data_IF_780961452339
#
_entry.id   IF_780961452339
#
_cell.length_a   1.000
_cell.length_b   1.000
_cell.length_c   1.000
_cell.angle_alpha   90.00
_cell.angle_beta   90.00
_cell.angle_gamma   90.00
#
_symmetry.space_group_name_H-M   'P 1'
#
loop_
_entity.id
_entity.type
_entity.pdbx_description
1 polymer ?
#
# COMPACT_ATOMS: atom_id res chain seq x y z
N UNK A 1 9.51 -5.14 -13.08
CA UNK A 1 8.66 -6.20 -12.11
C UNK A 1 7.07 -5.73 -12.44
N UNK A 2 6.47 -6.54 -12.47
CA UNK A 2 4.78 -6.65 -12.89
C UNK A 2 3.90 -6.30 -11.93
N UNK A 3 3.10 -5.16 -11.19
CA UNK A 3 2.50 -4.84 -10.62
C UNK A 3 1.36 -5.75 -9.86
N UNK A 4 0.99 -6.43 -8.65
CA UNK A 4 0.21 -7.18 -8.13
C UNK A 4 -1.26 -6.56 -7.95
N UNK A 5 -1.34 -5.26 -7.89
CA UNK A 5 -2.13 -4.20 -7.76
C UNK A 5 -2.96 -4.09 -9.28
N UNK A 6 -3.90 -3.79 -9.70
CA UNK A 6 -4.61 -3.22 -10.80
C UNK A 6 -4.86 -1.88 -10.60
N UNK A 7 -4.64 -1.06 -11.81
CA UNK A 7 -4.88 0.83 -11.82
C UNK A 7 -6.05 1.25 -11.20
N UNK A 8 -6.97 0.99 -11.55
CA UNK A 8 -8.10 1.51 -10.84
C UNK A 8 -8.36 1.55 -9.26
N UNK A 9 -8.09 0.39 -8.37
CA UNK A 9 -8.20 0.86 -7.08
C UNK A 9 -7.20 2.09 -7.08
N UNK A 10 -5.69 1.65 -7.34
CA UNK A 10 -4.95 2.72 -6.96
C UNK A 10 -4.99 4.16 -7.80
N UNK A 11 -5.50 4.29 -8.56
CA UNK A 11 -6.35 5.47 -9.14
C UNK A 11 -7.03 6.24 -8.14
N UNK A 12 -7.91 5.33 -7.99
CA UNK A 12 -9.02 5.51 -7.10
C UNK A 12 -8.37 6.29 -5.49
N UNK A 13 -7.53 5.79 -5.04
CA UNK A 13 -7.02 6.20 -3.99
C UNK A 13 -6.63 7.32 -3.72
N UNK A 14 -5.70 8.19 -4.99
CA UNK A 14 -4.92 8.67 -5.54
C UNK A 14 -5.89 9.97 -5.87
N UNK A 15 -6.76 9.72 -6.67
CA UNK A 15 -8.45 10.76 -7.23
C UNK A 15 -9.15 11.32 -5.96
N UNK A 16 -8.87 10.61 -4.79
CA UNK A 16 -9.70 10.86 -3.77
C UNK A 16 -8.83 11.63 -2.79
N UNK A 17 -7.68 12.01 -3.15
CA UNK A 17 -6.65 12.82 -2.35
C UNK A 17 -6.06 14.30 -3.22
N UNK A 18 -7.01 13.88 -4.56
CA UNK A 18 -6.55 14.92 -5.52
C UNK A 18 -7.19 16.27 -5.86
N UNK A 19 -7.93 16.29 -5.00
CA UNK A 19 -8.45 17.79 -4.78
C UNK A 19 -9.03 18.53 -6.09
N UNK A 20 -9.30 17.43 -7.22
CA UNK A 20 -9.62 17.98 -8.43
C UNK A 20 -8.35 17.84 -9.39
N UNK A 21 -7.04 17.65 -9.30
CA UNK A 21 -6.35 17.45 -9.70
C UNK A 21 -6.39 16.63 -11.26
N UNK A 22 -5.76 16.05 -12.03
CA UNK A 22 -5.98 14.93 -13.00
C UNK A 22 -4.76 13.81 -12.61
N UNK A 23 -4.66 12.91 -12.55
CA UNK A 23 -3.90 11.82 -12.16
C UNK A 23 -3.65 11.27 -13.57
N UNK A 24 -2.07 11.04 -13.86
CA UNK A 24 -1.36 10.41 -14.54
C UNK A 24 -1.16 8.97 -14.62
N UNK A 25 -1.19 8.26 -15.90
CA UNK A 25 -1.55 6.40 -15.48
C UNK A 25 -0.21 5.91 -14.46
N UNK A 26 0.97 6.93 -15.55
CA UNK A 26 2.29 6.67 -14.81
C UNK A 26 2.49 6.94 -13.18
N UNK A 27 1.82 7.95 -12.54
CA UNK A 27 0.90 8.01 -11.06
C UNK A 27 0.56 7.13 -10.44
N UNK A 28 -0.23 6.06 -11.01
CA UNK A 28 -0.96 5.38 -10.78
C UNK A 28 -0.28 3.96 -10.69
N UNK A 29 0.55 3.71 -11.56
CA UNK A 29 1.75 2.55 -11.74
C UNK A 29 2.99 2.68 -10.48
N UNK A 30 3.61 3.82 -10.39
CA UNK A 30 4.61 3.89 -9.77
C UNK A 30 3.76 3.76 -8.21
N UNK A 31 2.70 4.33 -7.94
CA UNK A 31 2.12 4.20 -6.79
C UNK A 31 2.13 2.66 -6.54
N UNK A 32 1.31 1.89 -7.41
CA UNK A 32 1.31 0.45 -7.33
C UNK A 32 2.38 -0.28 -6.77
N UNK A 33 3.55 -0.45 -7.79
CA UNK A 33 4.98 -0.32 -7.24
C UNK A 33 5.01 -0.42 -5.73
N UNK A 34 5.32 1.35 -5.56
CA UNK A 34 5.47 1.14 -3.86
C UNK A 34 4.75 0.50 -2.99
N UNK A 35 3.57 0.45 -2.79
CA UNK A 35 2.13 -0.18 -2.69
C UNK A 35 3.16 -1.90 -2.35
N UNK A 36 3.41 -2.34 -3.33
CA UNK A 36 4.08 -3.83 -3.21
C UNK A 36 5.46 -4.21 -2.77
N UNK A 37 6.31 -3.11 -2.97
CA UNK A 37 7.34 -3.28 -2.20
C UNK A 37 7.50 -2.73 -0.45
N UNK A 38 5.99 -1.93 -0.45
CA UNK A 38 6.36 -1.84 1.04
C UNK A 38 5.47 -2.98 1.88
N UNK A 39 4.05 -3.38 1.00
CA UNK A 39 3.88 -4.55 1.98
C UNK A 39 4.49 -5.79 2.03
N UNK A 40 5.14 -6.26 0.77
CA UNK A 40 6.18 -7.36 0.65
C UNK A 40 6.88 -7.08 1.78
N UNK A 41 7.83 -6.42 2.07
CA UNK A 41 8.46 -5.62 3.33
C UNK A 41 7.86 -6.00 4.71
N UNK A 42 6.76 -5.67 4.92
CA UNK A 42 5.73 -5.70 5.81
C UNK A 42 5.59 -7.49 6.53
N UNK A 43 5.17 -7.42 5.31
CA UNK A 43 4.63 -9.28 5.26
C UNK A 43 6.15 -9.87 5.36
N UNK A 44 7.16 -9.75 5.68
CA UNK A 44 8.43 -10.41 6.19
C UNK A 44 8.83 -10.28 7.65
N UNK A 45 8.65 -8.86 7.85
CA UNK A 45 8.52 -8.67 9.34
C UNK A 45 7.46 -9.50 9.96
N UNK A 46 6.16 -9.27 9.45
CA UNK A 46 5.54 -10.44 10.10
C UNK A 46 5.37 -11.84 10.25
N UNK A 47 5.66 -12.42 8.88
CA UNK A 47 6.38 -13.65 9.40
C UNK A 47 7.69 -14.11 10.46
N UNK A 48 8.33 -13.28 10.66
CA UNK A 48 9.03 -13.32 11.41
C UNK A 48 8.75 -13.33 13.04
N UNK A 49 7.84 -12.16 13.24
CA UNK A 49 7.13 -12.50 14.57
C UNK A 49 6.07 -13.38 14.65
N UNK A 50 5.40 -13.86 13.31
CA UNK A 50 5.12 -15.13 13.65
C UNK A 50 5.58 -16.44 14.27
N UNK A 51 6.85 -16.67 13.63
CA UNK A 51 7.54 -17.66 13.55
C UNK A 51 8.47 -17.83 15.45
N UNK A 52 8.78 -16.18 15.40
CA UNK A 52 9.26 -15.77 16.61
C UNK A 52 7.84 -16.59 18.34
N UNK A 53 6.89 -16.71 17.42
CA UNK A 53 5.55 -17.07 18.06
C UNK A 53 5.31 -18.59 18.39
N UNK A 54 6.08 -19.41 16.96
CA UNK A 54 5.80 -20.47 17.15
C UNK A 54 4.65 -20.99 16.19
N UNK A 55 4.42 -19.92 15.25
CA UNK A 55 3.17 -19.52 14.46
C UNK A 55 3.95 -19.91 12.62
N UNK A 56 2.87 -20.52 12.08
CA UNK A 56 3.13 -20.73 10.85
C UNK A 56 1.92 -19.67 9.75
N UNK A 57 1.38 -19.01 10.44
CA UNK A 57 0.10 -18.46 10.11
C UNK A 57 0.08 -17.16 10.71
N UNK A 58 0.06 -16.11 9.30
CA UNK A 58 0.45 -14.65 9.73
C UNK A 58 -0.86 -14.04 10.35
N UNK A 59 -1.11 -13.52 11.43
CA UNK A 59 -2.33 -12.98 12.26
C UNK A 59 -1.89 -11.61 12.23
N UNK A 60 -3.07 -10.58 12.21
CA UNK A 60 -3.57 -9.44 11.97
C UNK A 60 -2.36 -8.88 13.06
N UNK A 61 -2.64 -9.80 14.26
CA UNK A 61 -1.29 -8.73 15.23
C UNK A 61 0.22 -8.39 14.94
N UNK A 62 0.59 -9.80 13.84
CA UNK A 62 1.90 -9.70 13.27
C UNK A 62 1.97 -8.58 12.86
N UNK A 63 1.25 -8.13 12.06
CA UNK A 63 1.03 -6.94 11.35
C UNK A 63 0.78 -4.95 12.32
N UNK A 64 0.49 -5.39 13.54
CA UNK A 64 0.58 -4.43 14.81
C UNK A 64 -1.02 -3.86 14.29
N UNK A 65 -1.91 -4.65 14.26
CA UNK A 65 -3.24 -4.18 13.95
C UNK A 65 -4.29 -4.78 15.15
N UNK A 66 -4.78 -4.43 15.71
CA UNK A 66 -5.46 -5.07 17.07
C UNK A 66 -6.97 -5.10 16.40
N UNK A 67 -7.68 -4.65 15.71
CA UNK A 67 -8.41 -3.87 15.03
C UNK A 67 -8.69 -3.84 14.13
N UNK A 68 -9.58 -5.08 13.49
CA UNK A 68 -9.24 -4.90 11.91
C UNK A 68 -10.48 -4.64 11.01
N UNK A 69 -10.27 -3.86 10.12
CA UNK A 69 -11.46 -3.02 10.13
C UNK A 69 -12.29 -4.14 9.06
N UNK A 70 -13.79 -3.34 8.69
CA UNK A 70 -14.68 -4.01 7.63
C UNK A 70 -13.88 -4.48 6.48
N UNK A 71 -13.84 -5.19 5.69
CA UNK A 71 -12.96 -5.30 4.53
C UNK A 71 -13.85 -4.56 2.95
N UNK A 72 -15.26 -4.35 3.35
CA UNK A 72 -15.74 -3.57 2.60
C UNK A 72 -15.46 -1.82 2.82
N UNK A 73 -14.61 -1.70 3.79
CA UNK A 73 -14.55 0.40 4.00
C UNK A 73 -13.07 0.39 3.21
N UNK A 74 -12.39 -1.00 2.65
CA UNK A 74 -10.88 -0.70 1.76
C UNK A 74 -11.29 -0.36 0.58
N UNK A 75 -10.36 0.43 -0.33
CA UNK A 75 -10.18 0.56 -1.85
C UNK A 75 -9.31 -0.74 -2.18
N UNK A 76 -8.36 -1.28 -1.67
CA UNK A 76 -7.91 -2.20 -2.20
C UNK A 76 -8.36 -3.55 -2.05
N UNK A 77 -8.38 -4.12 -2.95
CA UNK A 77 -8.97 -5.71 -3.16
C UNK A 77 -8.09 -6.51 -2.24
N UNK A 78 -8.44 -7.59 -1.80
CA UNK A 78 -7.63 -8.36 -0.63
C UNK A 78 -7.00 -9.56 -1.44
N UNK A 79 -7.49 -10.02 -2.79
CA UNK A 79 -6.41 -10.95 -3.65
C UNK A 79 -5.44 -10.64 -4.26
N UNK A 80 -5.44 -9.45 -4.36
CA UNK A 80 -3.87 -9.12 -4.39
C UNK A 80 -3.46 -8.68 -3.66
N UNK A 81 -3.94 -8.45 -2.55
CA UNK A 81 -3.02 -7.72 -1.04
C UNK A 81 -2.67 -8.70 -0.85
N UNK A 82 -3.09 -10.33 -0.94
CA UNK A 82 -2.59 -11.48 -0.35
C UNK A 82 -1.37 -11.76 -1.35
N UNK A 83 -1.30 -12.17 -2.21
CA UNK A 83 -0.52 -12.25 -3.56
C UNK A 83 0.57 -11.41 -2.70
N UNK A 84 0.70 -9.68 -3.01
CA UNK A 84 1.64 -8.93 -2.42
C UNK A 84 2.58 -9.78 -1.02
N UNK A 85 1.63 -10.50 -0.10
CA UNK A 85 2.13 -10.55 1.22
C UNK A 85 3.07 -11.91 1.06
N UNK A 86 2.64 -12.86 0.14
CA UNK A 86 3.19 -13.82 -0.41
C UNK A 86 4.37 -13.86 -1.09
N UNK A 87 4.68 -12.97 -1.42
CA UNK A 87 5.90 -12.30 -2.71
C UNK A 87 7.39 -12.78 -2.24
N UNK A 88 7.78 -12.55 -0.92
CA UNK A 88 9.53 -12.76 -0.52
C UNK A 88 9.22 -13.53 0.90
N UNK A 89 7.91 -13.93 1.45
CA UNK A 89 8.27 -15.07 2.58
C UNK A 89 8.27 -16.36 2.17
N UNK A 90 8.20 -17.60 2.74
CA UNK A 90 8.13 -18.87 2.85
C UNK A 90 7.01 -19.45 2.22
N UNK A 91 6.84 -20.16 1.47
CA UNK A 91 5.49 -21.08 0.91
C UNK A 91 5.09 -22.04 2.31
N UNK A 92 5.82 -21.95 3.27
CA UNK A 92 5.32 -23.09 4.20
C UNK A 92 4.36 -21.58 5.24
N UNK A 93 3.97 -20.82 4.91
CA UNK A 93 3.45 -19.96 5.53
C UNK A 93 1.98 -19.24 5.39
N UNK A 94 1.01 -19.55 6.02
CA UNK A 94 -0.10 -19.05 5.80
C UNK A 94 -0.61 -17.85 6.44
N UNK A 95 -1.57 -17.05 5.51
CA UNK A 95 -1.96 -15.14 5.81
C UNK A 95 -3.59 -15.58 5.72
N UNK A 96 -3.86 -15.66 7.38
CA UNK A 96 -5.20 -15.75 7.91
C UNK A 96 -6.11 -14.24 7.28
N UNK A 97 -7.38 -14.52 6.75
CA UNK A 97 -8.23 -13.42 6.19
C UNK A 97 -7.88 -12.18 6.83
N UNK A 98 -7.81 -12.11 8.85
CA UNK A 98 -7.81 -10.76 8.94
C UNK A 98 -6.50 -10.37 8.57
N UNK A 99 -5.22 -10.80 8.65
CA UNK A 99 -4.08 -10.49 8.13
C UNK A 99 -4.06 -9.87 7.24
N UNK A 100 -4.84 -10.05 6.05
CA UNK A 100 -4.70 -9.66 4.63
C UNK A 100 -5.66 -8.20 4.56
N UNK A 101 -6.82 -8.44 5.15
CA UNK A 101 -7.20 -7.35 5.65
C UNK A 101 -6.14 -6.06 6.39
N UNK A 102 -5.67 -6.55 7.49
CA UNK A 102 -5.16 -5.55 8.03
C UNK A 102 -4.25 -5.10 7.22
N UNK A 103 -3.16 -5.68 6.88
CA UNK A 103 -2.51 -5.28 5.78
C UNK A 103 -2.92 -4.44 4.41
N UNK A 104 -4.32 -4.80 3.90
CA UNK A 104 -4.64 -3.60 3.36
C UNK A 104 -5.06 -2.59 3.64
N UNK A 105 -5.37 -2.54 4.92
CA UNK A 105 -5.61 -1.47 5.37
C UNK A 105 -4.56 -0.33 5.97
N UNK A 106 -3.38 -1.30 6.29
CA UNK A 106 -1.66 -0.15 6.39
C UNK A 106 -1.64 0.19 4.86
N UNK A 107 -2.06 -0.41 4.04
CA UNK A 107 -1.15 0.19 3.07
C UNK A 107 -2.25 1.58 2.26
N UNK A 108 -3.62 1.34 2.67
CA UNK A 108 -4.12 1.96 2.05
C UNK A 108 -4.32 3.13 2.67
N UNK A 109 -3.51 3.36 4.18
CA UNK A 109 -3.29 4.49 5.14
C UNK A 109 -1.90 5.05 4.03
N UNK A 110 -1.05 3.87 3.84
CA UNK A 110 0.22 4.57 3.00
C UNK A 110 0.12 5.49 2.44
N UNK A 111 -0.68 5.13 0.79
CA UNK A 111 -0.99 5.49 -0.28
C UNK A 111 -1.79 6.39 0.21
N UNK A 112 -2.54 7.27 0.88
CA UNK A 112 -3.31 8.12 1.17
C UNK A 112 -2.22 8.76 0.91
N UNK A 113 -1.12 8.41 2.14
CA UNK A 113 -0.61 9.90 2.33
C UNK A 113 0.64 9.83 1.44
N UNK A 114 1.06 9.22 0.72
CA UNK A 114 1.87 8.89 -0.40
C UNK A 114 0.99 10.73 -1.68
N UNK A 115 -0.43 9.59 -2.09
CA UNK A 115 -1.11 10.54 -2.83
C UNK A 115 -1.61 12.33 -2.21
N UNK A 116 -1.68 12.21 -1.08
CA UNK A 116 -1.64 13.45 -0.25
C UNK A 116 -0.55 14.54 -0.67
N UNK A 117 0.86 14.18 -0.11
CA UNK A 117 1.73 14.74 -0.77
C UNK A 117 2.05 15.06 -2.07
N UNK A 118 1.54 14.00 -3.14
CA UNK A 118 1.72 14.26 -4.27
C UNK A 118 1.04 15.41 -4.91
N UNK A 119 -0.30 15.73 -4.36
CA UNK A 119 -1.29 16.38 -4.72
C UNK A 119 -0.50 17.98 -4.29
N UNK A 120 0.19 17.71 -3.04
CA UNK A 120 0.57 19.45 -2.59
C UNK A 120 1.84 20.02 -3.49
N UNK A 121 2.57 18.41 -4.26
CA UNK A 121 3.36 18.71 -5.01
C UNK A 121 3.55 19.65 -6.16
N UNK A 122 2.40 18.64 -6.68
CA UNK A 122 1.68 19.41 -7.85
C UNK A 122 1.21 20.73 -7.68
N UNK A 123 0.53 20.81 -6.76
CA UNK A 123 0.30 22.03 -6.89
C UNK A 123 1.22 23.40 -6.36
N UNK A 124 1.61 22.95 -5.72
CA UNK A 124 3.22 23.93 -5.71
C UNK A 124 4.26 24.33 -6.99
N UNK A 125 4.46 23.33 -7.94
CA UNK A 125 4.63 23.62 -9.26
C UNK A 125 3.77 24.20 -10.23
N UNK A 126 2.61 24.72 -9.30
CA UNK A 126 1.50 24.81 -10.99
C UNK A 126 0.92 23.76 -12.03
N UNK A 127 0.96 22.63 -11.53
CA UNK A 127 0.25 21.44 -12.32
C UNK A 127 -0.56 21.34 -12.04
N UNK A 128 -1.78 20.92 -13.42
CA UNK A 128 -2.72 20.25 -12.96
C UNK A 128 -3.03 18.89 -13.13
N UNK A 129 -1.69 18.07 -13.11
CA UNK A 129 -2.06 16.80 -13.12
C UNK A 129 -0.76 16.12 -12.30
N UNK A 130 -1.00 15.13 -11.26
CA UNK A 130 -0.24 14.35 -10.54
C UNK A 130 0.29 13.41 -11.38
N UNK A 131 2.12 13.29 -11.12
CA UNK A 131 2.83 12.60 -12.31
C UNK A 131 3.35 11.41 -11.44
N UNK A 132 3.92 10.67 -11.97
CA UNK A 132 5.06 9.42 -11.45
C UNK A 132 6.16 10.76 -10.34
N UNK A 133 6.64 11.37 -11.16
CA UNK A 133 7.41 12.23 -9.92
C UNK A 133 7.27 12.85 -8.67
N UNK A 134 6.17 13.24 -8.44
CA UNK A 134 5.65 13.78 -7.26
C UNK A 134 5.07 12.69 -6.64
N UNK A 135 5.03 11.36 -7.07
CA UNK A 135 5.02 10.35 -6.40
C UNK A 135 6.44 9.62 -5.64
N UNK A 136 7.63 9.86 -6.57
CA UNK A 136 8.55 9.58 -6.11
C UNK A 136 9.31 10.55 -5.37
N UNK A 137 9.16 12.19 -5.76
CA UNK A 137 9.77 13.01 -5.00
C UNK A 137 8.99 13.23 -3.52
N UNK A 138 8.16 12.50 -3.50
CA UNK A 138 7.54 11.97 -1.92
C UNK A 138 8.82 11.55 -1.05
N UNK A 139 9.48 10.33 -1.51
CA UNK A 139 10.63 9.74 -0.90
C UNK A 139 11.63 10.14 -1.05
N UNK A 140 12.04 11.43 -1.66
CA UNK A 140 13.24 12.30 -1.40
C UNK A 140 13.02 13.33 -0.04
N UNK A 141 11.73 13.48 0.06
CA UNK A 141 11.75 14.18 1.12
C UNK A 141 12.14 13.63 2.59
N UNK A 142 13.02 14.90 3.64
CA UNK A 142 14.19 14.52 4.44
C UNK A 142 13.03 14.22 5.86
N UNK A 143 11.64 14.42 6.13
CA UNK A 143 11.09 13.89 7.15
C UNK A 143 9.96 13.88 7.18
N UNK A 144 9.56 12.64 5.98
CA UNK A 144 8.22 12.25 5.86
C UNK A 144 6.76 11.46 6.42
N UNK A 145 7.00 12.04 8.11
CA UNK A 145 6.15 11.44 9.20
C UNK A 145 4.71 11.82 8.67
#
# INVERSE_FOLDING_TARGET
>A
MRAELQFAPVDGIIRRNAGGLRVSAEAAERLAERIQAHGASLAVEAAEQANNDGRKTLMAEDFGVEDVPNRDSLELPIAPVDRIARLEIADRYRVSMDARIALASILEVYADRIARAAATLARHADRRTITDSDIETYFDLPERE
#
